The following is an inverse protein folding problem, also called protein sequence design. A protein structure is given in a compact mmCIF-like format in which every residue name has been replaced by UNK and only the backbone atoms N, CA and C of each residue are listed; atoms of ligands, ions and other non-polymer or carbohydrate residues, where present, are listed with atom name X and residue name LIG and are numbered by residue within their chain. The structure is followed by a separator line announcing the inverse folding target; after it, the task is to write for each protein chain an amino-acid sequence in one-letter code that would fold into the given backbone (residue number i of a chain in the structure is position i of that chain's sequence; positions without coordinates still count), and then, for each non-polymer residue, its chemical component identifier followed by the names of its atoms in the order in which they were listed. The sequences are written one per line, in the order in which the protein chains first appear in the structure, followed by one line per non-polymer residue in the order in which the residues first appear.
data_IF_233978019936
#
_entry.id   IF_233978019936
#
_cell.length_a   1.000
_cell.length_b   1.000
_cell.length_c   1.000
_cell.angle_alpha   90.00
_cell.angle_beta   90.00
_cell.angle_gamma   90.00
#
_symmetry.space_group_name_H-M   'P 1'
#
loop_
_entity.id
_entity.type
_entity.pdbx_description
1 polymer ?
#
# COMPACT_ATOMS: atom_id res chain seq x y z
N UNK A 1 -33.91 6.85 -49.59
CA UNK A 1 -34.75 6.76 -48.65
C UNK A 1 -34.86 5.73 -47.75
N UNK A 2 -33.56 4.96 -46.97
CA UNK A 2 -33.80 3.55 -46.08
C UNK A 2 -32.66 3.57 -45.25
N UNK A 3 -33.25 3.42 -43.98
CA UNK A 3 -33.07 3.69 -42.19
C UNK A 3 -31.85 3.28 -42.07
N UNK A 4 -30.52 3.75 -41.37
CA UNK A 4 -29.98 3.62 -40.24
C UNK A 4 -29.53 1.70 -39.26
N UNK A 5 -28.08 2.04 -39.49
CA UNK A 5 -27.92 1.24 -38.32
C UNK A 5 -26.55 2.26 -37.38
N UNK A 6 -27.05 2.67 -36.19
CA UNK A 6 -25.89 2.90 -35.83
C UNK A 6 -25.38 1.92 -34.61
N UNK A 7 -24.34 1.04 -34.87
CA UNK A 7 -23.75 -0.03 -34.31
C UNK A 7 -22.82 0.90 -33.00
N UNK A 8 -23.47 1.08 -31.87
CA UNK A 8 -22.56 1.26 -30.73
C UNK A 8 -22.24 0.08 -29.66
N UNK A 9 -21.12 0.13 -30.12
CA UNK A 9 -20.45 -1.10 -29.56
C UNK A 9 -19.62 -0.47 -28.51
N UNK A 10 -20.52 -1.25 -27.80
CA UNK A 10 -19.64 -1.11 -25.43
C UNK A 10 -18.38 -1.39 -26.09
N UNK A 11 -17.22 -1.01 -25.92
CA UNK A 11 -16.04 -1.63 -24.73
C UNK A 11 -16.07 -1.60 -23.33
N UNK A 12 -16.90 -2.40 -23.22
CA UNK A 12 -16.72 -3.45 -22.00
C UNK A 12 -14.98 -3.38 -21.25
N UNK A 13 -14.98 -1.98 -20.22
CA UNK A 13 -13.55 -2.39 -19.49
C UNK A 13 -13.61 -3.74 -18.78
N UNK A 14 -12.88 -4.37 -19.11
CA UNK A 14 -12.82 -5.60 -18.94
C UNK A 14 -11.52 -5.07 -17.54
N UNK A 15 -12.04 -5.17 -16.38
CA UNK A 15 -11.05 -4.76 -15.40
C UNK A 15 -10.11 -6.32 -15.22
N UNK A 16 -8.63 -6.15 -16.43
CA UNK A 16 -7.88 -7.09 -15.92
C UNK A 16 -7.58 -7.02 -15.02
N UNK A 17 -7.67 -8.26 -14.29
CA UNK A 17 -6.51 -8.47 -12.65
C UNK A 17 -5.20 -8.69 -13.48
N UNK A 18 -4.58 -7.83 -13.53
CA UNK A 18 -3.28 -7.51 -13.95
C UNK A 18 -2.34 -9.10 -12.38
N UNK A 19 -1.45 -10.06 -13.50
CA UNK A 19 -0.52 -10.43 -12.39
C UNK A 19 -0.10 -9.39 -11.42
N UNK A 20 0.29 -9.66 -9.81
CA UNK A 20 1.32 -9.13 -9.31
C UNK A 20 2.50 -8.38 -9.80
N UNK A 21 2.96 -7.52 -10.20
CA UNK A 21 4.01 -7.01 -10.92
C UNK A 21 5.18 -6.91 -9.39
N UNK A 22 5.84 -7.85 -8.90
CA UNK A 22 6.81 -8.01 -8.05
C UNK A 22 8.26 -7.67 -8.31
N UNK A 23 8.66 -6.45 -7.79
CA UNK A 23 9.74 -5.83 -8.06
C UNK A 23 10.48 -6.31 -6.77
N UNK A 24 11.79 -6.69 -7.10
CA UNK A 24 12.78 -6.50 -5.59
C UNK A 24 12.92 -5.14 -5.31
N UNK A 25 13.27 -4.93 -4.01
CA UNK A 25 13.35 -3.58 -3.40
C UNK A 25 14.38 -3.62 -2.06
N UNK A 26 14.66 -4.55 -1.54
CA UNK A 26 15.76 -4.90 -0.25
C UNK A 26 15.53 -6.30 0.11
N UNK A 27 17.15 -6.34 0.69
CA UNK A 27 16.87 -7.53 1.39
C UNK A 27 16.41 -7.87 3.02
N UNK A 28 16.18 -8.69 3.99
CA UNK A 28 15.80 -8.50 4.43
C UNK A 28 16.47 -8.36 5.82
N UNK A 29 17.81 -8.61 5.58
CA UNK A 29 19.01 -7.98 6.55
C UNK A 29 19.12 -6.70 6.79
N UNK A 30 18.87 -6.11 5.62
CA UNK A 30 18.34 -4.42 5.53
C UNK A 30 17.80 -4.64 6.30
N UNK A 31 16.04 -4.54 6.25
CA UNK A 31 14.84 -4.50 6.13
C UNK A 31 14.86 -4.52 7.63
N UNK A 32 15.06 -5.74 8.12
CA UNK A 32 15.41 -6.27 9.55
C UNK A 32 16.23 -4.91 10.62
N UNK A 33 17.17 -5.06 9.90
CA UNK A 33 18.42 -4.20 10.74
C UNK A 33 18.11 -2.75 10.62
N UNK A 34 17.42 -2.06 9.72
CA UNK A 34 16.63 -0.38 10.05
C UNK A 34 15.40 -0.03 10.51
N UNK A 35 14.91 -1.62 10.94
CA UNK A 35 13.27 -0.99 10.67
C UNK A 35 12.56 -0.70 9.43
N UNK A 36 12.85 0.64 9.59
CA UNK A 36 12.24 1.36 8.88
C UNK A 36 12.87 1.39 7.68
N UNK A 37 12.40 1.37 6.28
CA UNK A 37 13.57 1.77 5.27
C UNK A 37 12.50 2.39 4.16
N UNK A 38 13.07 3.53 3.38
CA UNK A 38 11.87 4.01 2.02
C UNK A 38 12.74 3.83 0.71
N UNK A 39 11.88 3.10 0.07
CA UNK A 39 12.02 2.42 -1.36
C UNK A 39 11.26 3.30 -2.67
N UNK A 40 11.88 3.39 -3.94
CA UNK A 40 10.90 3.82 -4.71
C UNK A 40 10.79 2.40 -5.98
N UNK A 41 9.64 2.06 -5.66
CA UNK A 41 9.40 1.65 -6.94
C UNK A 41 8.37 2.04 -8.00
N UNK A 42 8.82 1.63 -9.09
CA UNK A 42 7.74 1.71 -10.57
C UNK A 42 7.31 3.59 -10.13
N UNK A 43 8.22 4.50 -9.61
CA UNK A 43 8.12 5.59 -9.43
C UNK A 43 7.06 5.94 -8.18
N UNK A 44 6.72 5.22 -7.05
CA UNK A 44 5.99 5.50 -5.73
C UNK A 44 6.81 5.18 -4.88
N UNK A 45 6.82 6.27 -4.02
CA UNK A 45 7.65 6.02 -2.82
C UNK A 45 6.84 5.15 -1.84
N UNK A 46 7.51 4.17 -1.24
CA UNK A 46 7.40 2.80 -0.32
C UNK A 46 7.69 3.02 1.08
N UNK A 47 7.15 3.25 1.93
CA UNK A 47 7.64 2.70 3.35
C UNK A 47 8.29 1.29 3.57
N UNK A 48 8.81 0.72 3.78
CA UNK A 48 8.87 -0.43 4.23
C UNK A 48 9.23 -0.66 6.18
N UNK A 49 8.31 -1.29 6.74
CA UNK A 49 8.47 -1.44 8.02
C UNK A 49 8.51 -3.16 8.51
N UNK A 50 9.64 -2.98 9.43
CA UNK A 50 9.63 -4.37 10.18
C UNK A 50 9.18 -4.77 11.41
N UNK A 51 8.56 -5.55 11.84
CA UNK A 51 7.94 -5.59 13.29
C UNK A 51 6.87 -6.59 13.13
N UNK A 52 7.14 -7.43 14.93
CA UNK A 52 6.43 -8.58 14.86
C UNK A 52 7.12 -9.64 13.80
N UNK A 53 8.49 -9.62 13.35
CA UNK A 53 9.25 -10.60 12.48
C UNK A 53 8.34 -10.66 11.03
N UNK A 54 7.54 -9.92 11.01
CA UNK A 54 6.72 -9.44 9.09
C UNK A 54 7.60 -8.03 9.06
N UNK A 55 7.72 -7.38 7.36
CA UNK A 55 7.55 -6.69 6.79
C UNK A 55 6.32 -5.96 6.15
N UNK A 56 6.18 -5.16 6.18
CA UNK A 56 4.96 -4.29 5.82
C UNK A 56 5.35 -3.35 4.79
N UNK A 57 4.68 -3.27 3.58
CA UNK A 57 4.83 -1.71 2.98
C UNK A 57 3.41 -1.00 2.83
N UNK A 58 4.26 0.38 2.62
CA UNK A 58 2.52 1.59 2.93
C UNK A 58 3.23 2.31 1.85
N UNK A 59 2.05 3.43 1.17
CA UNK A 59 2.60 4.49 0.66
C UNK A 59 3.86 5.58 1.62
N UNK A 60 4.32 5.79 0.90
CA UNK A 60 5.67 6.89 2.25
C UNK A 60 4.40 7.94 2.64
N UNK A 61 4.17 8.68 1.57
CA UNK A 61 3.18 10.33 2.04
C UNK A 61 2.22 9.94 2.78
N UNK A 62 1.53 10.23 4.08
CA UNK A 62 0.66 10.08 4.70
C UNK A 62 -0.39 10.72 4.45
N UNK A 63 -1.83 9.83 3.74
CA UNK A 63 -2.97 10.49 3.35
C UNK A 63 -3.47 12.00 3.68
N UNK A 64 -3.10 11.95 5.10
CA UNK A 64 -3.37 13.73 5.51
C UNK A 64 -2.84 14.84 5.31
N UNK A 65 -1.48 14.53 4.93
CA UNK A 65 -0.49 16.01 4.46
C UNK A 65 0.68 15.63 4.08
N UNK A 66 1.24 14.48 2.96
CA UNK A 66 2.16 14.13 2.48
C UNK A 66 3.36 14.18 4.01
N UNK A 67 3.28 13.82 4.77
CA UNK A 67 4.34 13.62 5.87
C UNK A 67 4.83 12.01 5.69
N UNK A 68 5.69 11.85 5.36
CA UNK A 68 7.23 10.52 5.12
C UNK A 68 7.04 9.75 6.46
N UNK A 69 5.79 8.51 6.05
CA UNK A 69 5.67 7.67 7.26
C UNK A 69 7.03 6.74 7.76
N UNK A 70 7.93 6.62 6.52
CA UNK A 70 9.29 6.21 7.12
C UNK A 70 10.18 6.94 8.68
N UNK A 71 9.56 8.23 8.51
CA UNK A 71 10.01 9.07 9.51
C UNK A 71 9.09 8.67 10.87
N UNK A 72 8.12 7.76 10.96
CA UNK A 72 7.38 7.80 11.60
C UNK A 72 7.94 6.82 12.89
N UNK A 73 6.96 6.56 13.99
CA UNK A 73 7.00 5.39 14.86
C UNK A 73 6.28 4.71 15.01
N UNK A 74 6.99 3.38 15.08
CA UNK A 74 6.12 2.06 15.13
C UNK A 74 6.29 1.43 16.62
N UNK A 75 4.52 1.50 16.89
CA UNK A 75 4.14 1.63 18.42
C UNK A 75 2.83 0.33 18.37
N UNK A 76 2.82 -0.48 19.09
CA UNK A 76 1.59 -1.45 19.07
C UNK A 76 1.30 -1.74 17.74
N UNK A 77 2.08 -2.19 17.06
CA UNK A 77 1.19 -2.72 15.80
C UNK A 77 0.80 -1.78 14.81
N UNK A 78 1.00 -0.44 14.89
CA UNK A 78 0.79 0.69 14.15
C UNK A 78 1.91 1.60 13.68
N UNK A 79 2.17 1.76 12.99
CA UNK A 79 2.83 3.69 12.17
C UNK A 79 2.00 4.20 12.51
N UNK A 80 2.72 5.73 14.15
CA UNK A 80 2.40 6.86 14.08
C UNK A 80 2.85 7.89 12.78
N UNK A 81 1.97 8.43 12.39
CA UNK A 81 2.50 9.57 11.37
C UNK A 81 3.64 10.43 12.40
N UNK A 82 4.80 11.37 12.01
CA UNK A 82 5.17 12.40 12.48
C UNK A 82 4.68 13.30 12.52
N UNK A 83 3.70 14.15 11.31
CA UNK A 83 2.95 15.10 11.52
C UNK A 83 2.30 15.26 13.00
N UNK A 84 1.00 14.93 12.24
CA UNK A 84 -0.31 15.11 13.09
C UNK A 84 -0.85 13.74 14.09
N UNK A 85 0.17 12.81 14.06
CA UNK A 85 -0.17 11.57 15.03
C UNK A 85 -0.93 10.79 14.67
N UNK A 86 -1.65 11.01 13.30
CA UNK A 86 -2.55 9.72 12.80
C UNK A 86 -1.87 7.85 13.03
N UNK A 87 -2.36 7.09 13.46
CA UNK A 87 -2.32 6.22 13.94
C UNK A 87 -2.58 4.81 12.89
N UNK A 88 -1.80 4.49 11.64
CA UNK A 88 -2.21 3.23 11.20
C UNK A 88 -2.15 1.91 11.41
N UNK A 89 -2.67 0.90 11.58
CA UNK A 89 -2.54 -0.49 11.55
C UNK A 89 -1.64 -0.95 10.80
N UNK A 90 -0.96 -1.64 10.80
CA UNK A 90 0.99 -2.11 10.06
C UNK A 90 0.31 -3.36 9.03
N UNK A 91 -1.43 -3.79 9.25
CA UNK A 91 -1.55 -5.05 8.58
C UNK A 91 -2.56 -4.61 7.55
N UNK A 92 -3.11 -3.38 8.10
CA UNK A 92 -4.34 -3.00 7.30
C UNK A 92 -4.38 -1.38 5.97
N UNK A 93 -3.75 -0.97 6.78
CA UNK A 93 -3.29 0.55 7.16
C UNK A 93 -4.40 1.71 7.63
N UNK A 94 -5.60 1.04 8.21
CA UNK A 94 -6.47 1.88 8.92
C UNK A 94 -6.23 2.92 10.27
N UNK A 95 -6.60 3.40 9.86
CA UNK A 95 -6.94 4.55 11.32
C UNK A 95 -7.79 4.91 11.58
N UNK A 96 -8.05 4.52 12.86
CA UNK A 96 -9.65 4.47 13.29
C UNK A 96 -10.46 5.65 13.44
N UNK A 97 -9.61 6.93 14.21
CA UNK A 97 -10.10 8.10 14.42
C UNK A 97 -10.52 9.02 13.25
N UNK A 98 -10.38 8.17 11.98
CA UNK A 98 -10.64 9.00 10.53
C UNK A 98 -11.27 8.47 10.05
N UNK A 99 -11.52 6.93 10.40
CA UNK A 99 -12.19 5.87 9.42
C UNK A 99 -11.84 6.54 7.94
N UNK A 100 -10.54 6.19 7.63
CA UNK A 100 -9.69 6.49 6.57
C UNK A 100 -8.12 5.11 6.62
N UNK A 101 -7.82 4.59 5.29
CA UNK A 101 -7.02 3.75 5.12
C UNK A 101 -5.48 4.36 4.16
N UNK A 102 -4.41 4.62 5.02
CA UNK A 102 -3.06 4.68 4.38
C UNK A 102 -2.80 3.31 3.31
N UNK A 103 -2.72 3.26 1.98
CA UNK A 103 -2.23 2.77 0.89
C UNK A 103 -1.37 1.55 1.19
N UNK A 104 -1.75 0.13 1.50
CA UNK A 104 -0.60 -0.55 1.97
C UNK A 104 -0.71 -1.80 0.59
N UNK A 105 0.52 -2.03 0.43
CA UNK A 105 1.26 -2.86 -0.93
C UNK A 105 1.35 -4.12 -0.34
N UNK A 106 1.29 -5.08 -1.08
CA UNK A 106 1.54 -6.67 -1.35
C UNK A 106 3.27 -7.19 -0.75
N UNK A 107 3.45 -7.62 0.30
CA UNK A 107 5.39 -7.87 0.21
C UNK A 107 4.92 -9.49 0.14
N UNK A 108 6.01 -10.14 -0.52
CA UNK A 108 6.53 -11.29 -0.72
C UNK A 108 7.91 -11.29 -0.46
N UNK A 109 8.66 -12.28 0.48
CA UNK A 109 9.73 -12.77 0.71
C UNK A 109 10.23 -13.87 0.01
N UNK A 110 11.37 -13.82 -1.12
CA UNK A 110 11.73 -15.16 -1.51
C UNK A 110 13.27 -15.31 -1.94
N UNK A 111 14.16 -15.58 -1.15
CA UNK A 111 15.58 -15.84 -0.81
C UNK A 111 16.12 -14.93 -0.69
N UNK A 112 15.87 -14.39 0.46
CA UNK A 112 16.18 -13.07 1.92
C UNK A 112 15.92 -11.76 1.08
N UNK A 113 15.51 -11.91 -0.11
CA UNK A 113 15.13 -10.56 -0.59
C UNK A 113 13.28 -10.80 -0.66
N UNK A 114 12.89 -9.21 -0.64
CA UNK A 114 11.95 -8.25 -0.06
C UNK A 114 10.92 -7.76 -1.75
N UNK A 115 10.09 -8.49 -1.99
CA UNK A 115 9.56 -7.77 -3.40
C UNK A 115 8.44 -7.59 -3.10
N UNK A 116 8.13 -5.83 -3.93
CA UNK A 116 6.78 -5.74 -3.48
C UNK A 116 5.95 -5.63 -4.80
N UNK A 117 4.78 -5.15 -4.53
CA UNK A 117 3.60 -5.21 -5.99
C UNK A 117 3.12 -3.72 -5.95
N UNK A 118 3.77 -3.12 -6.55
CA UNK A 118 3.05 -1.40 -6.95
C UNK A 118 1.49 -1.30 -6.69
N UNK A 119 1.27 -2.33 -6.93
CA UNK A 119 -0.48 -2.19 -6.86
C UNK A 119 -0.92 -2.39 -5.51
N UNK A 120 -1.77 -1.15 -5.36
CA UNK A 120 -2.18 -1.15 -3.55
C UNK A 120 -3.21 -2.20 -3.33
N UNK A 121 -2.96 -2.94 -2.03
CA UNK A 121 -3.93 -3.72 -1.74
C UNK A 121 -5.42 -3.10 -1.63
N UNK A 122 -6.35 -3.44 -1.44
CA UNK A 122 -8.00 -3.16 -1.05
C UNK A 122 -7.68 -3.44 0.67
N UNK A 123 -7.71 -2.07 0.84
CA UNK A 123 -7.99 -2.25 2.25
C UNK A 123 -8.60 -3.08 2.56
N UNK A 124 -8.71 -3.80 3.65
CA UNK A 124 -9.41 -4.95 4.42
C UNK A 124 -10.47 -3.81 5.59
N UNK A 125 -11.32 -3.26 5.55
CA UNK A 125 -12.07 -2.47 6.82
C UNK A 125 -12.39 -3.66 7.97
N UNK A 126 -11.68 -2.78 8.83
CA UNK A 126 -12.00 -3.42 10.33
C UNK A 126 -13.37 -3.30 10.60
N UNK A 127 -14.36 -3.30 9.93
CA UNK A 127 -16.38 -2.60 9.78
C UNK A 127 -16.93 -3.23 8.82
N UNK A 128 -16.36 -4.18 7.87
CA UNK A 128 -16.77 -4.37 6.74
C UNK A 128 -17.96 -3.12 5.84
N UNK A 129 -16.52 -2.22 5.49
CA UNK A 129 -17.13 -0.84 4.80
C UNK A 129 -16.03 -0.73 3.91
N UNK A 130 -15.68 -1.56 3.14
CA UNK A 130 -15.05 -0.97 1.86
C UNK A 130 -13.92 0.64 2.26
N UNK A 131 -13.05 0.88 2.38
CA UNK A 131 -12.51 2.06 2.24
C UNK A 131 -11.63 2.33 0.61
N UNK A 132 -12.65 2.81 0.09
CA UNK A 132 -12.83 2.89 -1.68
C UNK A 132 -11.75 3.86 -1.36
N UNK A 133 -10.25 3.34 -2.22
CA UNK A 133 -8.99 4.21 -2.83
C UNK A 133 -9.71 5.79 -3.68
#
# INVERSE_FOLDING_TARGET
MSTEIMGSGTTGTDAATESPAWVAVATVKEVTRRRKLRVEVAGLAIALFHANDRIYAFADLCIHQDRSLVKGTLLHGRVICPGHQWRFDLETGYEEDQDLCQPVYPVLVRDETVLVDPTPRPAPAASGKECTA
#
